data_IF_194853570003
#
_entry.id   IF_194853570003
#
_cell.length_a   1.000
_cell.length_b   1.000
_cell.length_c   1.000
_cell.angle_alpha   90.00
_cell.angle_beta   90.00
_cell.angle_gamma   90.00
#
_symmetry.space_group_name_H-M   'P 1'
#
loop_
_entity.id
_entity.type
_entity.pdbx_description
1 polymer ?
#
# COMPACT_ATOMS: atom_id res chain seq x y z
N UNK A 1 -23.86 25.21 -29.90
CA UNK A 1 -22.77 25.81 -29.50
C UNK A 1 -21.73 25.53 -30.29
N UNK A 2 -21.10 25.97 -31.11
CA UNK A 2 -19.77 26.17 -31.95
C UNK A 2 -18.60 25.21 -31.35
N UNK A 3 -18.03 24.50 -31.57
CA UNK A 3 -17.24 23.32 -30.68
C UNK A 3 -15.82 24.03 -30.11
N UNK A 4 -15.52 25.25 -30.40
CA UNK A 4 -14.39 26.12 -29.99
C UNK A 4 -14.50 26.88 -29.17
N UNK A 5 -16.12 26.93 -28.73
CA UNK A 5 -15.98 28.52 -27.24
C UNK A 5 -16.20 27.57 -26.17
N UNK A 6 -15.12 27.53 -25.43
CA UNK A 6 -15.17 26.68 -23.93
C UNK A 6 -16.45 27.54 -23.15
N UNK A 7 -16.86 27.47 -22.77
CA UNK A 7 -18.43 27.29 -21.58
C UNK A 7 -17.10 27.80 -20.22
N UNK A 8 -16.77 28.89 -19.75
CA UNK A 8 -16.49 29.09 -18.27
C UNK A 8 -17.38 28.91 -17.09
N UNK A 9 -18.86 28.19 -16.96
CA UNK A 9 -19.43 27.84 -16.31
C UNK A 9 -19.66 26.25 -16.90
N UNK A 10 -18.95 25.58 -17.43
CA UNK A 10 -19.19 24.24 -17.78
C UNK A 10 -19.01 23.16 -16.65
N UNK A 11 -19.43 22.70 -15.62
CA UNK A 11 -19.48 21.76 -14.77
C UNK A 11 -18.57 19.97 -15.43
N UNK A 12 -18.69 20.12 -16.73
CA UNK A 12 -17.12 19.12 -17.40
C UNK A 12 -16.35 19.33 -17.96
N UNK A 13 -15.79 20.63 -17.52
CA UNK A 13 -14.72 20.89 -18.11
C UNK A 13 -13.63 20.32 -17.04
N UNK A 14 -12.87 19.81 -17.22
CA UNK A 14 -11.86 19.00 -16.75
C UNK A 14 -10.54 20.40 -16.31
N UNK A 15 -10.55 20.50 -14.46
CA UNK A 15 -9.75 21.56 -14.20
C UNK A 15 -8.75 20.42 -13.23
N UNK A 16 -7.92 19.90 -14.02
CA UNK A 16 -6.26 19.57 -13.19
C UNK A 16 -6.04 20.31 -12.32
N UNK A 17 -4.93 20.14 -11.10
CA UNK A 17 -4.62 20.71 -10.35
C UNK A 17 -3.29 19.73 -10.48
N UNK A 18 -2.10 20.40 -10.31
CA UNK A 18 -0.83 19.90 -9.86
C UNK A 18 -0.68 20.10 -8.29
N UNK A 19 -0.27 18.73 -7.81
CA UNK A 19 -0.08 18.62 -6.14
C UNK A 19 1.73 18.32 -6.55
N UNK A 20 2.64 19.20 -5.72
CA UNK A 20 3.68 19.09 -5.19
C UNK A 20 4.25 17.67 -4.68
N UNK A 21 4.47 16.55 -5.42
CA UNK A 21 5.28 14.93 -4.46
C UNK A 21 6.21 15.73 -3.80
N UNK A 22 6.42 15.34 -2.78
CA UNK A 22 7.83 15.47 -1.59
C UNK A 22 8.69 14.31 -2.38
N UNK A 23 9.60 14.67 -3.29
CA UNK A 23 10.60 14.05 -3.95
C UNK A 23 10.80 12.43 -4.07
N UNK A 24 12.16 11.91 -3.52
CA UNK A 24 11.75 10.64 -3.65
C UNK A 24 11.24 9.86 -2.32
N UNK A 25 11.41 10.37 -1.57
CA UNK A 25 11.01 10.25 -0.19
C UNK A 25 9.24 9.32 -0.37
N UNK A 26 8.22 10.38 -0.94
CA UNK A 26 6.99 10.22 -1.15
C UNK A 26 6.65 8.48 -2.12
N UNK A 27 7.95 8.85 -3.06
CA UNK A 27 8.14 7.05 -4.07
C UNK A 27 8.66 5.97 -3.08
N UNK A 28 9.58 6.10 -2.05
CA UNK A 28 9.52 4.93 -1.24
C UNK A 28 8.23 4.52 -0.65
N UNK A 29 7.83 5.66 -0.08
CA UNK A 29 6.40 5.63 0.98
C UNK A 29 5.32 4.90 0.33
N UNK A 30 5.32 5.50 -1.35
CA UNK A 30 3.98 5.03 -1.93
C UNK A 30 4.58 3.04 -2.32
N UNK A 31 5.94 3.18 -2.34
CA UNK A 31 6.19 1.85 -2.77
C UNK A 31 5.87 0.33 -1.84
N UNK A 32 6.38 1.27 -0.61
CA UNK A 32 5.96 0.02 0.45
C UNK A 32 4.23 0.08 0.89
N UNK A 33 3.33 0.93 0.59
CA UNK A 33 2.09 0.84 0.84
C UNK A 33 1.69 -0.46 -0.28
N UNK A 34 2.02 -0.04 -1.12
CA UNK A 34 1.44 -0.90 -1.94
C UNK A 34 2.01 -2.29 -1.97
N UNK A 35 3.58 -2.86 -1.52
CA UNK A 35 3.79 -3.40 -0.72
C UNK A 35 3.09 -4.71 0.06
N UNK A 36 2.96 -3.42 1.20
CA UNK A 36 2.25 -4.25 2.52
C UNK A 36 0.49 -4.46 2.14
N UNK A 37 -0.16 -3.84 1.00
CA UNK A 37 -1.53 -4.12 0.99
C UNK A 37 -1.48 -5.41 -0.03
N UNK A 38 -0.54 -5.61 -1.30
CA UNK A 38 -0.32 -6.86 -1.74
C UNK A 38 0.27 -8.24 -0.87
N UNK A 39 0.86 -8.05 -0.25
CA UNK A 39 1.43 -9.07 1.09
C UNK A 39 0.04 -9.47 2.30
N UNK A 40 -0.69 -8.49 2.43
CA UNK A 40 -1.75 -8.42 3.14
C UNK A 40 -2.89 -9.45 2.50
N UNK A 41 -3.29 -9.31 1.32
CA UNK A 41 -3.80 -10.05 0.16
C UNK A 41 -3.17 -11.41 -0.19
N UNK A 42 -2.26 -11.51 0.46
CA UNK A 42 -1.72 -12.95 0.26
C UNK A 42 -0.68 -13.31 -0.94
N UNK A 43 -0.18 -12.35 -1.37
CA UNK A 43 1.06 -12.62 -2.63
C UNK A 43 2.72 -12.32 -2.15
N UNK A 44 3.32 -13.40 -2.85
CA UNK A 44 4.26 -13.69 -2.70
C UNK A 44 4.81 -12.72 -2.65
N UNK A 45 6.67 -12.54 -2.58
CA UNK A 45 7.58 -12.05 -3.09
C UNK A 45 7.72 -11.52 -4.49
N UNK A 46 7.69 -12.69 -5.14
CA UNK A 46 7.49 -12.76 -7.10
C UNK A 46 6.92 -12.00 -7.26
N UNK A 47 5.66 -12.41 -6.54
CA UNK A 47 3.98 -12.21 -7.32
C UNK A 47 4.11 -10.63 -7.43
N UNK A 48 4.63 -10.51 -6.09
CA UNK A 48 4.16 -8.38 -5.62
C UNK A 48 5.61 -8.12 -7.09
N UNK A 49 6.77 -8.65 -6.80
CA UNK A 49 7.88 -7.82 -8.32
C UNK A 49 7.09 -7.97 -9.93
N UNK A 50 6.57 -8.85 -9.90
CA UNK A 50 5.89 -8.65 -11.31
C UNK A 50 4.85 -7.85 -11.27
N UNK A 51 3.97 -7.40 -10.21
CA UNK A 51 2.92 -6.01 -10.20
C UNK A 51 3.86 -5.15 -10.53
N UNK A 52 5.01 -4.44 -10.10
CA UNK A 52 5.76 -3.36 -10.67
C UNK A 52 6.13 -3.30 -12.08
N UNK A 53 6.71 -4.88 -12.62
CA UNK A 53 7.19 -4.87 -13.91
C UNK A 53 5.70 -4.84 -14.61
N UNK A 54 4.55 -4.67 -14.18
CA UNK A 54 2.99 -4.96 -15.11
C UNK A 54 2.62 -3.24 -15.17
N UNK A 55 2.57 -2.62 -16.72
CA UNK A 55 1.89 -1.29 -16.99
C UNK A 55 0.59 -1.38 -16.73
N UNK A 56 -0.20 -2.23 -16.28
CA UNK A 56 -1.76 -1.72 -15.54
C UNK A 56 -1.47 -1.28 -14.40
N UNK A 57 -0.74 -1.62 -13.66
CA UNK A 57 -0.40 -1.09 -12.52
C UNK A 57 0.56 0.52 -12.29
N UNK A 58 -0.05 1.86 -12.84
CA UNK A 58 0.38 2.83 -13.04
C UNK A 58 1.47 3.11 -11.81
N UNK A 59 0.97 3.04 -10.50
CA UNK A 59 1.42 3.43 -9.62
C UNK A 59 2.65 2.42 -9.06
N UNK A 60 2.64 1.45 -8.83
CA UNK A 60 3.77 0.56 -9.18
C UNK A 60 4.89 0.50 -9.77
N UNK A 61 4.45 0.34 -11.65
CA UNK A 61 5.11 0.87 -12.27
C UNK A 61 6.30 1.84 -12.60
N UNK A 62 5.48 3.17 -12.06
CA UNK A 62 6.02 4.63 -11.81
C UNK A 62 7.04 4.26 -11.03
N UNK A 63 6.84 3.85 -9.90
CA UNK A 63 8.13 3.31 -8.48
C UNK A 63 8.96 2.66 -8.92
N UNK A 64 8.55 1.41 -9.85
CA UNK A 64 10.12 0.96 -10.40
C UNK A 64 10.83 1.64 -10.96
N UNK A 65 10.51 2.81 -12.16
CA UNK A 65 11.21 3.46 -12.84
C UNK A 65 11.95 4.37 -11.95
N UNK A 66 11.05 5.13 -10.88
CA UNK A 66 12.17 6.07 -10.37
C UNK A 66 12.84 5.89 -9.33
N UNK A 67 12.51 4.36 -8.44
CA UNK A 67 13.80 3.80 -7.17
C UNK A 67 14.40 2.69 -8.10
N UNK A 68 14.27 2.31 -8.92
CA UNK A 68 14.75 1.09 -9.95
C UNK A 68 14.37 -0.05 -8.87
N UNK A 69 14.88 -1.42 -10.08
CA UNK A 69 14.30 -2.60 -9.43
C UNK A 69 14.73 -3.33 -8.19
N UNK A 70 16.33 -2.79 -7.97
CA UNK A 70 17.64 -3.68 -6.81
C UNK A 70 16.21 -2.81 -5.51
N UNK A 71 16.21 -1.29 -5.47
CA UNK A 71 15.62 -0.34 -4.32
C UNK A 71 13.78 -1.44 -4.15
N UNK A 72 13.14 -1.89 -4.88
CA UNK A 72 12.21 -2.42 -4.94
C UNK A 72 12.15 -3.84 -4.63
N UNK A 73 13.26 -4.48 -4.68
CA UNK A 73 13.29 -6.02 -4.25
C UNK A 73 13.89 -5.71 -2.71
N UNK A 74 14.73 -4.62 -2.19
CA UNK A 74 15.10 -4.55 -1.07
C UNK A 74 14.01 -4.00 0.15
N UNK A 75 12.82 -3.32 -0.56
CA UNK A 75 11.69 -3.04 0.41
C UNK A 75 10.75 -4.25 0.27
N UNK A 76 10.40 -5.04 -0.59
CA UNK A 76 9.88 -6.38 -0.67
C UNK A 76 10.42 -7.29 0.52
N UNK A 77 11.28 -7.46 0.65
CA UNK A 77 12.50 -8.37 1.57
C UNK A 77 12.36 -7.50 2.93
N UNK A 78 12.28 -6.16 2.98
CA UNK A 78 12.18 -5.68 4.53
C UNK A 78 10.50 -5.81 5.02
N UNK A 79 9.60 -5.60 3.88
CA UNK A 79 8.34 -5.65 4.95
C UNK A 79 7.79 -7.15 4.52
N UNK A 80 8.26 -8.13 4.00
CA UNK A 80 7.84 -9.36 4.16
C UNK A 80 8.55 -10.09 5.72
N UNK A 81 9.86 -9.64 5.70
CA UNK A 81 10.88 -9.70 6.99
C UNK A 81 9.97 -9.22 8.40
N UNK A 82 9.70 -8.23 8.62
CA UNK A 82 8.89 -7.56 9.65
C UNK A 82 7.26 -7.88 9.86
N UNK A 83 6.81 -8.71 8.42
CA UNK A 83 5.07 -9.71 8.68
C UNK A 83 5.99 -10.76 9.54
N UNK A 84 6.43 -11.51 9.23
CA UNK A 84 7.03 -12.44 9.60
C UNK A 84 7.35 -12.63 10.95
N UNK A 85 7.99 -11.72 11.11
CA UNK A 85 8.44 -11.19 13.22
C UNK A 85 6.80 -10.91 13.63
N UNK A 86 6.14 -10.25 13.17
CA UNK A 86 4.82 -10.02 13.53
C UNK A 86 3.82 -10.72 13.58
N UNK A 87 3.72 -11.37 12.33
CA UNK A 87 3.15 -12.83 12.57
C UNK A 87 3.63 -13.95 14.21
N UNK A 88 4.97 -13.89 13.92
CA UNK A 88 5.59 -14.93 14.94
C UNK A 88 4.99 -14.70 16.46
N UNK A 89 5.14 -13.45 16.63
CA UNK A 89 4.60 -12.59 17.58
C UNK A 89 3.45 -12.75 18.46
N UNK A 90 2.33 -12.84 17.35
CA UNK A 90 0.75 -12.99 17.67
C UNK A 90 0.86 -14.29 17.98
N UNK A 91 1.31 -15.47 17.43
CA UNK A 91 1.24 -17.01 17.49
C UNK A 91 1.10 -16.79 18.78
N UNK A 92 2.93 -16.49 19.13
CA UNK A 92 3.34 -16.64 20.46
C UNK A 92 2.82 -15.83 21.47
N UNK A 93 2.00 -14.51 21.58
CA UNK A 93 1.01 -14.13 22.34
C UNK A 93 -0.22 -14.74 22.56
N UNK A 94 -0.81 -15.47 21.24
CA UNK A 94 -1.99 -16.25 21.44
C UNK A 94 -2.25 -17.30 21.94
N UNK A 95 -0.49 -18.15 22.15
CA UNK A 95 -0.42 -19.40 23.03
C UNK A 95 -0.35 -19.04 23.93
N UNK A 96 -0.02 -18.15 24.85
CA UNK A 96 0.00 -17.34 25.72
C UNK A 96 -1.24 -16.95 26.45
N UNK A 97 -1.80 -16.53 25.84
CA UNK A 97 -3.56 -15.68 25.94
C UNK A 97 -4.39 -16.97 26.15
N UNK A 98 -4.11 -18.21 25.27
CA UNK A 98 -4.70 -19.45 25.71
C UNK A 98 -5.34 -19.77 27.10
N UNK A 99 -4.86 -18.84 28.07
CA UNK A 99 -4.86 -19.20 29.84
C UNK A 99 -6.02 -18.07 30.40
N UNK A 100 -6.09 -16.77 29.30
CA UNK A 100 -6.93 -15.77 30.15
C UNK A 100 -8.07 -15.57 30.13
N UNK A 101 -8.89 -16.08 30.57
CA UNK A 101 -10.47 -15.61 30.53
C UNK A 101 -10.64 -14.56 31.05
N UNK A 102 -11.13 -13.64 29.89
CA UNK A 102 -11.90 -12.15 30.35
C UNK A 102 -12.99 -12.44 31.12
N UNK A 103 -12.80 -11.47 32.55
CA UNK A 103 -14.39 -11.96 32.57
C UNK A 103 -15.38 -10.74 32.23
N UNK A 104 -16.56 -11.68 31.76
CA UNK A 104 -17.84 -10.68 31.37
C UNK A 104 -18.27 -9.84 33.01
N UNK A 105 -18.21 -8.70 32.20
CA UNK A 105 -18.48 -7.37 33.05
C UNK A 105 -20.00 -7.37 33.08
N UNK A 106 -20.81 -8.65 34.21
CA UNK A 106 -22.71 -8.66 33.99
C UNK A 106 -22.61 -7.27 34.53
N UNK A 107 -23.63 -6.60 34.08
CA UNK A 107 -24.69 -4.92 34.00
C UNK A 107 -25.55 -5.61 34.18
N UNK A 108 -25.69 -5.72 36.13
CA UNK A 108 -27.01 -5.57 36.61
C UNK A 108 -28.14 -4.57 36.51
N UNK A 109 -29.03 -4.87 36.27
CA UNK A 109 -29.97 -4.24 35.96
C UNK A 109 -31.14 -3.95 37.02
#
# INVERSE_FOLDING_TARGET
MPYQDPDPTDPMTLHGVEVEAQGVEAMVDMAVCFIEEYARAGFDADRIMRMFHTRSYAGPALALRTLGERRIRELIADEIAIRGSRRLGRERLATTSAGIELPVLETGG
#
